data_IF_053316221497
#
_entry.id   IF_053316221497
#
_cell.length_a   1.000
_cell.length_b   1.000
_cell.length_c   1.000
_cell.angle_alpha   90.00
_cell.angle_beta   90.00
_cell.angle_gamma   90.00
#
_symmetry.space_group_name_H-M   'P 1'
#
loop_
_entity.id
_entity.type
_entity.pdbx_description
1 polymer ?
#
# COMPACT_ATOMS: atom_id res chain seq x y z
N UNK A 1 -0.43 11.91 -1.45
CA UNK A 1 -0.13 10.18 -1.23
C UNK A 1 1.16 10.24 -0.34
N UNK A 2 1.29 9.08 0.44
CA UNK A 2 2.34 8.81 1.35
C UNK A 2 2.88 7.62 -0.27
N UNK A 3 4.61 7.18 0.78
CA UNK A 3 5.00 6.15 0.34
C UNK A 3 5.83 5.48 1.31
N UNK A 4 5.38 4.20 1.32
CA UNK A 4 6.68 3.08 2.33
C UNK A 4 7.47 2.39 1.23
N UNK A 5 9.15 2.29 1.66
CA UNK A 5 9.71 1.50 0.89
C UNK A 5 9.87 0.13 2.14
N UNK A 6 10.31 -1.11 1.80
CA UNK A 6 10.81 -1.80 2.79
C UNK A 6 12.50 -2.38 2.49
N UNK A 7 13.15 -2.74 3.33
CA UNK A 7 14.46 -2.48 2.93
C UNK A 7 14.75 -3.14 1.69
N UNK A 8 16.01 -3.21 1.14
CA UNK A 8 16.41 -3.86 0.38
C UNK A 8 16.72 -5.87 0.38
N UNK A 9 16.53 -6.56 -0.36
CA UNK A 9 16.58 -7.45 -0.92
C UNK A 9 18.20 -7.89 -0.75
N UNK A 10 18.87 -9.13 -0.67
CA UNK A 10 19.92 -9.63 -0.86
C UNK A 10 20.76 -9.34 -1.97
N UNK A 11 21.50 -8.61 -2.26
CA UNK A 11 22.57 -8.46 -3.73
C UNK A 11 22.67 -9.41 -4.62
N UNK A 12 22.57 -9.65 -5.86
CA UNK A 12 23.03 -10.14 -6.67
C UNK A 12 24.11 -9.94 -7.99
N UNK A 13 24.74 -10.25 -8.33
CA UNK A 13 25.72 -9.86 -9.25
C UNK A 13 25.65 -10.92 -10.23
N UNK A 14 24.75 -9.94 -11.84
CA UNK A 14 24.90 -10.98 -12.64
C UNK A 14 26.05 -10.87 -13.49
N UNK A 15 25.66 -11.61 -14.12
CA UNK A 15 27.66 -11.87 -15.49
C UNK A 15 27.39 -10.48 -16.12
N UNK A 16 28.69 -9.81 -15.90
CA UNK A 16 29.20 -8.99 -16.78
C UNK A 16 28.81 -7.69 -15.96
N UNK A 17 28.51 -7.66 -14.50
CA UNK A 17 28.31 -6.70 -13.75
C UNK A 17 28.75 -6.45 -13.01
N UNK A 18 29.50 -4.90 -12.19
CA UNK A 18 30.50 -5.19 -11.20
C UNK A 18 29.59 -4.40 -9.85
N UNK A 19 28.09 -4.59 -10.65
CA UNK A 19 27.49 -3.84 -8.96
C UNK A 19 26.15 -5.30 -8.75
N UNK A 20 26.37 -4.93 -7.56
CA UNK A 20 25.05 -6.17 -6.90
C UNK A 20 23.75 -5.03 -7.19
N UNK A 21 22.95 -5.95 -7.67
CA UNK A 21 21.22 -5.97 -7.71
C UNK A 21 20.92 -5.85 -6.52
N UNK A 22 20.28 -5.22 -6.01
CA UNK A 22 18.92 -5.27 -4.84
C UNK A 22 17.44 -4.76 -5.43
N UNK A 23 16.33 -5.24 -4.79
CA UNK A 23 15.22 -4.83 -5.12
C UNK A 23 14.45 -4.69 -3.90
N UNK A 24 13.54 -3.49 -3.60
CA UNK A 24 12.76 -3.61 -2.69
C UNK A 24 11.43 -3.23 -2.84
N UNK A 25 10.45 -3.39 -1.65
CA UNK A 25 9.22 -3.43 -2.11
C UNK A 25 8.42 -1.60 -1.94
N UNK A 26 8.09 -1.06 -2.58
CA UNK A 26 7.36 0.17 -2.42
C UNK A 26 5.88 0.07 -2.38
N UNK A 27 5.26 0.74 -1.77
CA UNK A 27 4.09 0.80 -1.74
C UNK A 27 3.28 2.47 -1.79
N UNK A 28 2.70 3.20 -2.64
CA UNK A 28 2.37 4.08 -2.65
C UNK A 28 0.72 4.32 -2.19
N UNK A 29 0.45 4.72 -0.96
CA UNK A 29 -1.30 4.78 -0.28
C UNK A 29 -1.70 5.96 -0.37
N UNK A 30 -3.35 6.33 -0.38
CA UNK A 30 -3.70 7.73 -0.08
C UNK A 30 -5.40 7.46 0.19
N UNK A 31 -5.72 7.94 0.97
CA UNK A 31 -7.29 8.40 0.82
C UNK A 31 -8.11 8.48 -0.47
N UNK A 32 -8.33 7.62 -1.07
CA UNK A 32 -9.17 7.71 -2.68
C UNK A 32 -10.89 8.47 -2.30
N UNK A 33 -11.44 7.88 -1.15
CA UNK A 33 -12.93 8.61 -1.03
C UNK A 33 -13.04 8.46 0.90
N UNK A 34 -13.79 9.43 0.93
CA UNK A 34 -14.31 9.53 2.36
C UNK A 34 -15.67 9.98 2.74
N UNK A 35 -16.66 9.04 3.36
CA UNK A 35 -17.74 9.98 3.88
C UNK A 35 -17.93 10.25 5.28
N UNK A 36 -19.11 10.50 5.83
CA UNK A 36 -19.41 10.63 7.27
C UNK A 36 -19.61 8.91 8.01
N UNK A 37 -19.38 8.30 7.22
CA UNK A 37 -19.29 6.86 7.63
C UNK A 37 -18.10 5.61 7.07
N UNK A 38 -17.78 6.27 6.07
CA UNK A 38 -16.62 5.56 5.53
C UNK A 38 -15.51 5.78 5.20
N UNK A 39 -14.34 5.55 5.09
CA UNK A 39 -13.38 5.78 4.45
C UNK A 39 -12.60 4.99 3.49
N UNK A 40 -11.91 5.30 2.40
CA UNK A 40 -11.76 4.29 1.44
C UNK A 40 -10.27 4.39 0.58
N UNK A 41 -9.41 3.90 1.52
CA UNK A 41 -7.98 3.70 0.69
C UNK A 41 -7.22 2.94 -0.49
N UNK A 42 -6.76 3.73 -1.27
CA UNK A 42 -5.96 3.05 -2.48
C UNK A 42 -4.51 2.79 -2.18
N UNK A 43 -4.47 1.71 -2.83
CA UNK A 43 -2.88 1.49 -3.02
C UNK A 43 -2.30 0.73 -3.71
N UNK A 44 -0.90 1.27 -4.35
CA UNK A 44 -0.03 0.46 -5.41
C UNK A 44 1.24 0.01 -5.09
N UNK A 45 1.39 -1.18 -5.49
CA UNK A 45 2.49 -1.55 -5.19
C UNK A 45 3.73 -2.00 -6.32
N UNK A 46 4.82 -1.27 -6.20
CA UNK A 46 5.73 -1.20 -6.98
C UNK A 46 7.40 -2.27 -6.54
N UNK A 47 7.88 -2.40 -7.86
CA UNK A 47 9.22 -2.87 -7.13
C UNK A 47 10.09 -1.63 -7.72
N UNK A 48 10.87 -1.53 -6.41
CA UNK A 48 12.48 -0.37 -6.88
C UNK A 48 13.39 -1.09 -6.92
N UNK A 49 14.16 -0.67 -8.04
CA UNK A 49 15.94 -1.33 -7.55
C UNK A 49 16.75 -0.49 -7.79
N UNK A 50 17.88 -0.53 -7.14
CA UNK A 50 19.11 -0.09 -6.92
C UNK A 50 19.41 0.74 -8.37
N UNK A 51 19.53 -0.51 -8.97
CA UNK A 51 20.46 -0.11 -10.70
C UNK A 51 19.86 -1.26 -11.51
N UNK A 52 19.85 -0.51 -12.65
CA UNK A 52 19.32 -1.14 -14.07
C UNK A 52 19.46 -2.71 -14.03
N UNK A 53 18.82 -3.60 -14.13
CA UNK A 53 18.68 -4.90 -14.70
C UNK A 53 17.64 -5.68 -15.02
N UNK A 54 17.48 -6.89 -15.98
CA UNK A 54 16.30 -7.67 -16.22
C UNK A 54 16.08 -8.49 -15.65
N UNK A 55 14.45 -8.95 -14.86
CA UNK A 55 14.53 -9.69 -13.63
C UNK A 55 13.24 -9.44 -13.98
N UNK A 56 12.64 -10.73 -13.36
CA UNK A 56 11.08 -11.16 -13.12
C UNK A 56 10.74 -10.81 -11.69
N UNK A 57 9.65 -10.69 -11.26
CA UNK A 57 9.13 -10.09 -9.80
C UNK A 57 7.74 -10.80 -9.57
N UNK A 58 7.24 -11.69 -8.59
CA UNK A 58 6.40 -11.82 -8.34
C UNK A 58 5.71 -10.62 -6.73
N UNK A 59 4.54 -10.46 -6.71
CA UNK A 59 4.17 -9.63 -5.62
C UNK A 59 2.89 -9.70 -4.82
N UNK A 60 3.03 -9.01 -3.79
CA UNK A 60 1.45 -9.13 -3.15
C UNK A 60 1.29 -8.23 -2.73
N UNK A 61 -0.22 -7.59 -3.02
CA UNK A 61 -0.57 -6.07 -1.76
C UNK A 61 -1.81 -6.70 -1.37
N UNK A 62 -1.92 -6.65 0.21
CA UNK A 62 -2.40 -6.56 0.92
C UNK A 62 -3.15 -5.38 2.05
N UNK A 63 -4.34 -5.63 1.67
CA UNK A 63 -4.85 -4.10 2.19
C UNK A 63 -5.91 -4.85 3.18
N UNK A 64 -5.36 -4.81 4.48
CA UNK A 64 -6.02 -5.10 6.29
C UNK A 64 -6.99 -6.95 5.44
N UNK A 65 -5.85 -7.86 5.18
CA UNK A 65 -6.38 -8.80 4.98
C UNK A 65 -7.32 -9.52 3.45
N UNK A 66 -6.78 -8.56 2.84
CA UNK A 66 -7.44 -8.67 1.42
C UNK A 66 -6.18 -8.71 0.68
N UNK A 67 -6.04 -10.14 -0.05
CA UNK A 67 -4.76 -10.10 -0.71
C UNK A 67 -4.96 -9.89 -2.52
N UNK A 68 -4.28 -9.40 -3.01
CA UNK A 68 -3.96 -9.18 -4.36
C UNK A 68 -2.42 -9.65 -5.24
N UNK A 69 -2.45 -10.43 -6.33
CA UNK A 69 -1.12 -11.01 -6.98
C UNK A 69 -0.81 -10.25 -7.80
N UNK A 70 0.07 -10.01 -8.29
CA UNK A 70 0.76 -9.54 -9.78
C UNK A 70 2.02 -9.55 -9.75
N UNK A 71 2.77 -9.95 -11.20
CA UNK A 71 3.94 -10.34 -11.62
C UNK A 71 4.66 -8.74 -12.35
N UNK A 72 5.40 -9.13 -12.26
CA UNK A 72 6.38 -7.76 -13.04
C UNK A 72 7.76 -8.19 -13.62
N UNK A 73 8.03 -7.37 -14.54
CA UNK A 73 9.72 -7.25 -14.73
C UNK A 73 10.30 -5.82 -14.96
N UNK A 74 11.68 -5.82 -14.60
CA UNK A 74 12.55 -5.19 -15.05
C UNK A 74 13.02 -6.02 -15.91
N UNK A 75 13.49 -4.12 -16.85
CA UNK A 75 14.50 -4.37 -18.35
C UNK A 75 16.04 -3.13 -17.87
N UNK A 76 16.62 -3.91 -18.58
CA UNK A 76 18.07 -3.16 -18.62
C UNK A 76 18.08 -1.92 -19.24
N UNK A 77 18.24 -0.94 -19.03
CA UNK A 77 18.11 0.38 -19.85
C UNK A 77 17.08 1.62 -19.65
N UNK A 78 15.71 0.58 -18.68
CA UNK A 78 14.93 1.64 -18.83
C UNK A 78 14.47 1.29 -17.32
N UNK A 79 13.77 2.29 -16.78
CA UNK A 79 13.68 2.87 -15.25
C UNK A 79 13.44 1.89 -14.07
N UNK A 80 14.12 2.53 -12.85
CA UNK A 80 14.02 1.68 -12.00
C UNK A 80 13.31 1.06 -10.98
N UNK A 81 11.97 1.79 -11.00
CA UNK A 81 10.85 1.41 -10.82
C UNK A 81 9.76 0.91 -11.53
N UNK A 82 8.91 -0.16 -11.19
CA UNK A 82 7.73 -0.79 -12.14
C UNK A 82 6.77 -1.17 -10.92
N UNK A 83 5.70 -1.17 -11.67
CA UNK A 83 3.92 -1.60 -10.97
C UNK A 83 4.12 -2.90 -11.04
N UNK A 84 4.25 -3.61 -9.56
CA UNK A 84 3.88 -5.18 -9.32
C UNK A 84 2.67 -5.49 -9.57
N UNK A 85 1.89 -4.75 -8.73
CA UNK A 85 0.09 -4.73 -8.54
C UNK A 85 -0.62 -3.09 -8.70
N UNK A 86 -1.54 -3.32 -9.52
CA UNK A 86 -2.13 -2.07 -9.90
C UNK A 86 -3.13 -1.58 -9.06
N UNK A 87 -3.31 -0.32 -8.79
CA UNK A 87 -3.98 0.17 -7.85
C UNK A 87 -5.07 -0.37 -7.41
N UNK A 88 -5.42 -0.69 -6.07
CA UNK A 88 -6.66 -1.36 -5.58
C UNK A 88 -6.94 -0.27 -4.40
N UNK A 89 -8.21 -0.56 -4.41
CA UNK A 89 -8.85 -0.06 -2.98
C UNK A 89 -9.93 -1.10 -2.03
N UNK A 90 -9.69 -0.27 -0.47
CA UNK A 90 -10.68 -0.90 0.31
C UNK A 90 -11.25 -0.27 1.14
N UNK A 91 -12.62 -0.14 1.68
CA UNK A 91 -13.35 0.76 2.03
C UNK A 91 -13.42 0.07 3.40
N UNK A 92 -13.29 1.03 4.68
CA UNK A 92 -13.57 0.73 6.16
C UNK A 92 -14.66 1.31 6.45
N UNK A 93 -15.58 0.77 7.63
CA UNK A 93 -16.44 1.62 7.77
C UNK A 93 -15.98 2.21 9.07
N UNK A 94 -16.25 3.55 9.74
CA UNK A 94 -16.05 4.28 10.55
C UNK A 94 -16.92 3.49 11.91
N UNK A 95 -16.16 3.55 13.02
CA UNK A 95 -16.88 2.88 14.05
C UNK A 95 -16.60 4.03 15.19
N UNK A 96 -17.42 3.57 16.86
CA UNK A 96 -17.61 4.55 17.40
C UNK A 96 -16.05 5.06 18.03
N UNK A 97 -14.94 4.91 17.64
CA UNK A 97 -13.15 5.11 17.77
C UNK A 97 -12.78 4.82 16.77
N UNK A 98 -11.31 5.60 16.60
CA UNK A 98 -10.45 5.39 15.78
C UNK A 98 -9.95 3.95 15.91
N UNK A 99 -9.27 3.28 14.73
CA UNK A 99 -8.74 2.47 14.58
C UNK A 99 -7.86 2.40 13.22
N UNK A 100 -7.23 1.19 13.40
CA UNK A 100 -6.21 1.41 12.27
C UNK A 100 -5.93 0.34 11.79
N UNK A 101 -5.74 0.27 10.05
CA UNK A 101 -5.42 -0.87 9.17
C UNK A 101 -3.94 -0.90 8.64
N UNK A 102 -3.51 -1.74 8.21
CA UNK A 102 -2.08 -1.97 7.74
C UNK A 102 -2.24 -2.41 6.31
N UNK A 103 -1.52 -1.98 5.74
CA UNK A 103 -1.03 -2.04 3.93
C UNK A 103 -0.17 -2.67 4.15
N UNK A 104 0.13 -3.20 3.09
CA UNK A 104 1.39 -4.56 3.08
C UNK A 104 1.71 -4.65 1.49
N UNK A 105 3.38 -4.55 1.39
CA UNK A 105 3.67 -4.68 -0.23
C UNK A 105 4.65 -5.68 -0.14
N UNK A 106 4.34 -7.30 -0.98
CA UNK A 106 5.97 -7.93 -0.56
C UNK A 106 6.09 -8.45 -1.88
N UNK A 107 7.57 -8.39 -2.14
CA UNK A 107 7.97 -8.52 -3.92
C UNK A 107 9.21 -9.46 -3.10
N UNK A 108 8.67 -10.74 -4.48
CA UNK A 108 9.93 -11.56 -4.56
C UNK A 108 10.89 -11.69 -5.51
N UNK A 109 12.15 -11.70 -5.76
CA UNK A 109 12.43 -12.03 -7.66
C UNK A 109 12.01 -13.66 -7.75
N UNK A 110 11.78 -13.70 -8.98
CA UNK A 110 11.11 -14.79 -9.66
C UNK A 110 12.17 -15.47 -10.59
N UNK A 111 13.32 -14.48 -10.76
CA UNK A 111 14.67 -14.98 -11.55
C UNK A 111 15.20 -16.10 -10.55
N UNK A 112 15.44 -17.16 -11.35
CA UNK A 112 15.99 -18.29 -10.69
C UNK A 112 17.29 -18.28 -10.07
N UNK A 113 18.27 -16.80 -10.76
CA UNK A 113 19.78 -17.05 -10.31
C UNK A 113 19.56 -15.30 -9.25
N UNK A 114 18.43 -15.54 -8.76
CA UNK A 114 18.49 -13.79 -7.81
C UNK A 114 17.70 -15.06 -6.89
N UNK A 115 18.21 -15.48 -5.66
CA UNK A 115 17.42 -16.40 -4.99
C UNK A 115 17.50 -14.76 -3.72
N UNK A 116 16.15 -14.76 -3.11
CA UNK A 116 16.09 -14.00 -1.98
C UNK A 116 14.77 -14.25 -1.34
N UNK A 117 14.47 -13.92 0.35
CA UNK A 117 13.31 -13.71 0.71
C UNK A 117 12.54 -12.53 0.62
N UNK A 118 11.08 -12.79 0.39
CA UNK A 118 10.55 -12.06 0.01
C UNK A 118 10.83 -10.52 0.72
N UNK A 119 10.73 -9.78 0.60
CA UNK A 119 11.08 -8.08 1.47
C UNK A 119 9.43 -7.25 1.38
N UNK A 120 8.95 -6.78 2.44
CA UNK A 120 8.13 -6.36 2.77
C UNK A 120 7.84 -4.87 3.12
N UNK A 121 7.15 -4.15 2.49
CA UNK A 121 6.81 -2.82 3.04
C UNK A 121 5.51 -2.79 3.75
N UNK A 122 5.45 -1.84 4.64
CA UNK A 122 4.17 -2.32 5.75
C UNK A 122 4.40 -0.49 6.40
N UNK A 123 2.80 -0.27 5.52
CA UNK A 123 2.34 1.06 6.23
C UNK A 123 1.07 0.50 7.45
N UNK A 124 0.64 1.61 8.43
CA UNK A 124 -0.31 1.58 9.23
C UNK A 124 -0.89 2.99 8.84
N UNK A 125 -2.38 2.75 8.10
CA UNK A 125 -3.21 3.77 8.29
C UNK A 125 -4.36 4.13 9.16
N UNK A 126 -5.22 5.49 9.87
CA UNK A 126 -5.93 5.29 10.21
C UNK A 126 -7.46 5.19 9.84
N UNK A 127 -7.91 4.67 10.33
CA UNK A 127 -9.62 4.65 10.55
C UNK A 127 -9.96 5.85 11.36
N UNK A 128 -10.20 6.57 10.65
CA UNK A 128 -10.95 7.46 12.19
C UNK A 128 -13.01 7.37 12.34
N UNK A 129 -12.42 7.53 13.61
CA UNK A 129 -14.19 8.04 14.33
C UNK A 129 -15.18 8.20 13.64
N UNK A 130 -16.27 7.93 13.79
CA UNK A 130 -17.40 8.59 13.24
C UNK A 130 -17.39 9.89 14.22
N UNK A 131 -17.95 10.93 13.39
CA UNK A 131 -17.95 12.35 14.58
C UNK A 131 -18.64 11.95 15.38
N UNK A 132 -19.08 12.80 16.34
CA UNK A 132 -20.20 13.03 17.45
C UNK A 132 -21.29 13.29 16.35
N UNK A 133 -22.16 12.51 16.84
CA UNK A 133 -23.78 13.28 16.03
C UNK A 133 -24.01 14.92 16.92
N UNK A 134 -24.22 16.04 16.18
CA UNK A 134 -24.46 16.84 16.79
C UNK A 134 -26.21 16.91 17.10
N UNK A 135 -26.77 16.99 17.92
CA UNK A 135 -28.39 16.98 18.18
C UNK A 135 -28.44 19.32 18.22
N UNK A 136 -29.16 19.41 17.55
CA UNK A 136 -29.47 20.67 17.34
C UNK A 136 -30.98 20.94 17.55
N UNK A 137 -30.94 21.73 18.75
CA UNK A 137 -32.57 21.73 19.47
C UNK A 137 -32.98 23.00 19.08
N UNK A 138 -34.15 22.99 17.79
CA UNK A 138 -35.07 24.39 17.34
C UNK A 138 -35.78 24.42 18.78
N UNK A 139 -35.93 25.62 19.30
CA UNK A 139 -36.51 26.74 20.25
C UNK A 139 -37.77 26.49 19.80
N UNK A 140 -38.07 26.69 18.12
CA UNK A 140 -38.95 28.00 17.35
C UNK A 140 -39.68 26.38 16.82
N UNK A 141 -39.26 24.82 16.92
CA UNK A 141 -40.12 23.95 16.31
C UNK A 141 -41.64 23.84 16.87
N UNK A 142 -41.89 24.00 17.68
CA UNK A 142 -43.46 24.29 17.91
C UNK A 142 -43.85 22.94 18.58
N UNK A 143 -42.60 22.14 19.36
CA UNK A 143 -42.55 21.05 20.36
C UNK A 143 -42.56 21.20 21.89
N UNK A 144 -43.34 22.37 22.34
CA UNK A 144 -43.30 22.30 23.27
C UNK A 144 -41.67 22.43 24.22
N UNK A 145 -41.79 22.33 25.34
CA UNK A 145 -40.64 22.03 26.33
C UNK A 145 -39.13 21.53 25.54
N UNK A 146 -38.23 22.07 25.67
CA UNK A 146 -36.89 21.76 25.01
C UNK A 146 -36.20 21.24 26.18
N UNK A 147 -35.69 19.94 26.40
CA UNK A 147 -35.54 19.34 28.04
C UNK A 147 -33.75 19.82 27.68
#
# INVERSE_FOLDING_TARGET
>A
MATVYSGYSKGWKPSGSDIYKKYRARVDYSVSAETPTTITYRAILYVNINSSVTALYSGTLNISGTSYTGSCKTAFGEGNTVTCVSAKTKTFAKGATATTATIKGSVKSSNGSWTGASVVATATVTIPALAPATITFDANSGLGTVP
#
